data_IF_078184573698
#
_entry.id   IF_078184573698
#
_cell.length_a   1.000
_cell.length_b   1.000
_cell.length_c   1.000
_cell.angle_alpha   90.00
_cell.angle_beta   90.00
_cell.angle_gamma   90.00
#
_symmetry.space_group_name_H-M   'P 1'
#
loop_
_entity.id
_entity.type
_entity.pdbx_description
1 polymer ?
#
# COMPACT_ATOMS: atom_id res chain seq x y z
N UNK A 1 1.98 -0.47 20.79
CA UNK A 1 1.60 0.57 19.56
C UNK A 1 2.00 -0.93 18.47
N UNK A 2 1.01 -1.09 17.60
CA UNK A 2 1.35 -1.69 16.17
C UNK A 2 2.22 -0.95 15.70
N UNK A 3 2.74 -1.46 14.78
CA UNK A 3 3.95 -0.24 13.75
C UNK A 3 2.92 0.23 12.81
N UNK A 4 2.67 1.74 13.02
CA UNK A 4 2.49 2.58 11.94
C UNK A 4 2.64 2.75 10.42
N UNK A 5 3.29 1.74 10.17
CA UNK A 5 3.14 1.00 8.36
C UNK A 5 3.70 -0.17 8.90
N UNK A 6 2.60 -1.00 7.85
CA UNK A 6 2.16 -2.59 7.91
C UNK A 6 1.60 -3.08 6.76
N UNK A 7 2.54 -4.29 6.43
CA UNK A 7 2.72 -5.37 5.17
C UNK A 7 2.20 -6.49 5.78
N UNK A 8 0.88 -7.19 5.85
CA UNK A 8 0.89 -8.70 5.78
C UNK A 8 0.32 -9.56 5.22
N UNK A 9 0.81 -10.69 5.08
CA UNK A 9 0.24 -11.39 4.21
C UNK A 9 -0.99 -12.53 5.07
N UNK A 10 -1.45 -13.01 4.46
CA UNK A 10 -2.33 -14.00 5.30
C UNK A 10 -3.05 -15.05 4.27
N UNK A 11 -3.18 -16.23 4.72
CA UNK A 11 -3.42 -17.23 3.66
C UNK A 11 -4.85 -18.18 4.42
N UNK A 12 -5.85 -18.44 3.73
CA UNK A 12 -7.27 -19.22 4.01
C UNK A 12 -7.11 -20.61 3.77
N UNK A 13 -6.51 -21.54 4.68
CA UNK A 13 -5.81 -22.91 4.59
C UNK A 13 -6.83 -23.75 3.91
N UNK A 14 -8.29 -23.45 4.13
CA UNK A 14 -9.21 -24.30 3.72
C UNK A 14 -10.00 -23.46 2.75
N UNK A 15 -9.25 -22.50 1.90
CA UNK A 15 -10.03 -22.23 0.63
C UNK A 15 -9.41 -21.78 -0.55
N UNK A 16 -8.33 -22.15 0.01
CA UNK A 16 -6.94 -21.51 -1.08
C UNK A 16 -6.77 -20.46 -1.39
N UNK A 17 -7.35 -19.27 -0.87
CA UNK A 17 -7.22 -17.72 -1.18
C UNK A 17 -6.21 -17.24 0.08
N UNK A 18 -5.01 -16.66 -0.61
CA UNK A 18 -4.19 -15.76 0.01
C UNK A 18 -4.76 -14.15 -0.28
N UNK A 19 -4.45 -13.48 1.05
CA UNK A 19 -5.35 -12.00 0.93
C UNK A 19 -3.52 -11.44 1.60
N UNK A 20 -3.49 -10.20 1.66
CA UNK A 20 -2.81 -8.86 1.88
C UNK A 20 -3.63 -7.92 2.83
N UNK A 21 -2.96 -7.58 3.55
CA UNK A 21 -3.13 -6.27 4.22
C UNK A 21 -2.12 -5.24 4.41
N UNK A 22 -2.32 -4.20 4.34
CA UNK A 22 -1.39 -2.77 3.90
C UNK A 22 -1.95 -1.55 4.82
N UNK A 23 -1.55 -1.23 5.66
CA UNK A 23 -1.58 0.03 6.26
C UNK A 23 -0.39 1.06 6.10
N UNK A 24 -1.02 2.22 5.80
CA UNK A 24 -0.07 3.02 5.51
C UNK A 24 -0.16 4.49 6.13
N UNK A 25 0.39 4.38 7.01
CA UNK A 25 -0.11 6.19 8.00
C UNK A 25 0.99 7.08 8.14
N UNK A 26 2.37 6.80 8.65
CA UNK A 26 3.31 7.54 8.66
C UNK A 26 3.91 8.08 7.17
N UNK A 27 4.36 6.96 6.22
CA UNK A 27 4.73 6.70 4.59
C UNK A 27 3.14 7.87 4.48
N UNK A 28 2.36 8.01 4.41
CA UNK A 28 0.89 8.69 3.89
C UNK A 28 1.13 10.22 4.52
N UNK A 29 1.31 10.48 6.06
CA UNK A 29 1.39 11.88 6.37
C UNK A 29 3.27 12.09 5.80
N UNK A 30 3.96 11.35 5.67
CA UNK A 30 5.18 12.17 4.62
C UNK A 30 4.82 12.81 3.73
N UNK A 31 4.12 12.01 2.50
CA UNK A 31 3.49 12.32 1.40
C UNK A 31 3.06 13.77 1.23
N UNK A 32 2.21 13.92 1.94
CA UNK A 32 0.96 14.97 2.21
C UNK A 32 1.84 15.99 3.09
N UNK A 33 2.29 15.89 3.77
CA UNK A 33 4.00 16.87 4.34
C UNK A 33 4.67 17.06 3.46
N UNK A 34 4.84 16.89 2.53
CA UNK A 34 5.81 16.95 1.42
C UNK A 34 5.10 17.91 0.08
N UNK A 35 3.76 17.87 0.27
CA UNK A 35 3.24 18.91 -0.67
C UNK A 35 1.48 18.92 -0.65
N UNK A 36 1.25 20.04 -0.58
CA UNK A 36 -0.59 20.40 0.11
C UNK A 36 -1.38 19.92 -1.53
N UNK A 37 -1.59 18.58 -1.46
CA UNK A 37 -2.81 17.87 -2.42
C UNK A 37 -3.79 18.07 -2.45
N UNK A 38 -4.59 19.17 -3.17
CA UNK A 38 -6.13 18.85 -2.90
C UNK A 38 -6.67 17.69 -2.68
N UNK A 39 -8.35 17.81 -1.94
CA UNK A 39 -8.60 16.38 -1.33
C UNK A 39 -8.47 15.48 -2.59
N UNK A 40 -8.99 15.67 -3.69
CA UNK A 40 -9.30 15.26 -5.20
C UNK A 40 -8.34 14.34 -5.10
N UNK A 41 -7.12 14.81 -5.20
CA UNK A 41 -5.70 14.01 -5.74
C UNK A 41 -5.15 12.98 -4.69
N UNK A 42 -5.54 13.83 -2.91
CA UNK A 42 -5.02 13.38 -2.00
C UNK A 42 -5.38 11.52 -2.10
N UNK A 43 -6.96 11.59 -2.33
CA UNK A 43 -7.70 10.38 -2.00
C UNK A 43 -7.40 9.19 -3.01
N UNK A 44 -7.20 9.53 -4.25
CA UNK A 44 -6.91 8.27 -5.54
C UNK A 44 -4.83 8.09 -5.08
N UNK A 45 -4.56 8.78 -4.56
CA UNK A 45 -3.17 8.64 -4.27
C UNK A 45 -2.44 7.89 -3.43
N UNK A 46 -3.34 8.57 -2.54
CA UNK A 46 -3.25 7.37 -1.05
C UNK A 46 -3.77 6.14 -1.46
N UNK A 47 -5.08 5.34 -2.12
CA UNK A 47 -5.51 4.36 -2.87
C UNK A 47 -4.39 3.80 -3.86
N UNK A 48 -3.72 4.91 -4.50
CA UNK A 48 -2.61 4.08 -5.47
C UNK A 48 -1.28 3.27 -4.70
N UNK A 49 -1.24 4.04 -3.57
CA UNK A 49 -0.02 3.75 -2.81
C UNK A 49 -0.48 2.62 -2.24
N UNK A 50 -1.41 2.47 -1.79
CA UNK A 50 -2.15 0.90 -0.74
C UNK A 50 -1.96 0.28 -2.29
N UNK A 51 -2.33 0.40 -3.19
CA UNK A 51 -2.46 -0.04 -4.12
C UNK A 51 -0.84 -1.05 -4.87
N UNK A 52 0.08 -0.19 -4.56
CA UNK A 52 1.08 0.16 -5.35
C UNK A 52 1.83 -1.23 -4.26
N UNK A 53 2.07 -1.10 -3.01
CA UNK A 53 2.20 -1.71 -2.17
C UNK A 53 1.79 -3.22 -1.97
N UNK A 54 0.43 -3.54 -2.54
CA UNK A 54 -0.06 -4.57 -2.57
C UNK A 54 0.24 -5.60 -3.95
N UNK A 55 0.38 -5.06 -5.05
CA UNK A 55 0.85 -5.75 -6.04
C UNK A 55 2.18 -5.96 -5.91
N UNK A 56 3.15 -5.24 -4.92
CA UNK A 56 4.32 -5.75 -5.30
C UNK A 56 4.52 -6.99 -4.23
N UNK A 57 3.22 -7.03 -3.15
CA UNK A 57 3.82 -8.74 -2.99
C UNK A 57 2.88 -9.70 -3.59
N UNK A 58 2.70 -9.68 -4.58
CA UNK A 58 2.49 -10.40 -5.40
C UNK A 58 3.55 -10.71 -6.64
N UNK A 59 4.85 -9.97 -6.45
CA UNK A 59 5.37 -10.15 -7.26
C UNK A 59 6.48 -11.35 -7.19
N UNK A 60 7.30 -12.08 -7.57
CA UNK A 60 8.51 -12.65 -7.44
C UNK A 60 10.11 -12.42 -7.09
N UNK A 61 9.96 -11.77 -8.55
CA UNK A 61 11.39 -11.06 -8.45
C UNK A 61 11.79 -9.87 -7.63
N UNK A 62 12.89 -9.71 -7.53
CA UNK A 62 13.16 -8.49 -6.76
C UNK A 62 13.45 -7.37 -8.13
N UNK A 63 12.64 -6.22 -7.65
CA UNK A 63 12.47 -5.10 -8.94
C UNK A 63 11.67 -4.13 -8.46
N UNK A 64 11.80 -3.12 -8.59
CA UNK A 64 10.85 -1.80 -8.23
C UNK A 64 9.62 -2.24 -9.22
N UNK A 65 8.64 -1.96 -8.87
CA UNK A 65 6.97 -1.21 -9.47
C UNK A 65 6.98 -0.10 -9.28
N UNK A 66 6.47 0.82 -10.31
CA UNK A 66 5.68 2.11 -10.49
C UNK A 66 4.54 2.01 -11.43
N UNK A 67 3.38 2.49 -10.55
CA UNK A 67 2.31 2.92 -11.08
C UNK A 67 2.24 4.25 -10.86
N UNK A 68 1.35 4.33 -12.26
CA UNK A 68 1.07 5.96 -12.69
C UNK A 68 -0.40 6.03 -13.40
N UNK A 69 -0.79 6.88 -13.16
CA UNK A 69 -2.28 7.78 -13.16
C UNK A 69 -2.15 8.79 -14.11
#
# INVERSE_FOLDING_TARGET
MPPTDSFQRFYFEHLGIRGEIVRLEEAWLAIQGASHYPPSVAAPLGEAMAAVVLLSGTIKFEGSLILQV
#
